data_IF_611478801210
#
_entry.id   IF_611478801210
#
_cell.length_a   1.000
_cell.length_b   1.000
_cell.length_c   1.000
_cell.angle_alpha   90.00
_cell.angle_beta   90.00
_cell.angle_gamma   90.00
#
_symmetry.space_group_name_H-M   'P 1'
#
loop_
_entity.id
_entity.type
_entity.pdbx_description
1 polymer ?
#
# COMPACT_ATOMS: atom_id res chain seq x y z
N UNK A 1 5.11 -8.95 0.46
CA UNK A 1 4.49 -8.05 1.20
C UNK A 1 5.31 -7.87 2.35
N UNK A 2 5.76 -9.38 3.28
CA UNK A 2 6.86 -9.28 4.32
C UNK A 2 8.32 -8.46 4.23
N UNK A 3 8.86 -8.49 3.53
CA UNK A 3 9.97 -7.76 2.93
C UNK A 3 9.43 -6.04 2.80
N UNK A 4 8.40 -5.77 2.42
CA UNK A 4 8.11 -4.08 2.31
C UNK A 4 8.04 -3.95 3.64
N UNK A 5 7.14 -4.51 4.53
CA UNK A 5 7.55 -3.94 6.09
C UNK A 5 8.32 -3.92 6.61
N UNK A 6 9.74 -4.89 6.60
CA UNK A 6 10.67 -4.56 7.14
C UNK A 6 11.77 -3.49 6.54
N UNK A 7 11.47 -2.82 4.86
CA UNK A 7 12.20 -1.50 4.45
C UNK A 7 11.14 -1.15 4.68
N UNK A 8 10.05 -0.78 5.63
CA UNK A 8 9.22 0.22 5.51
C UNK A 8 10.16 1.51 6.41
N UNK A 9 10.09 2.87 5.75
CA UNK A 9 10.73 3.74 6.43
C UNK A 9 9.95 4.42 7.75
N UNK A 10 9.09 3.85 8.09
CA UNK A 10 8.54 3.64 9.71
C UNK A 10 9.06 2.79 10.39
N UNK A 11 9.62 1.67 10.31
CA UNK A 11 10.06 0.79 10.91
C UNK A 11 11.07 0.74 11.42
N UNK A 12 11.70 1.92 12.15
CA UNK A 12 12.91 2.41 12.62
C UNK A 12 14.00 0.94 12.82
N UNK A 13 13.31 -0.18 13.41
CA UNK A 13 13.99 -1.39 13.29
C UNK A 13 12.55 -2.82 13.31
N UNK A 14 13.15 -4.00 12.68
CA UNK A 14 12.64 -4.81 12.82
C UNK A 14 12.81 -6.08 12.97
N UNK A 15 12.82 -6.76 13.98
CA UNK A 15 12.85 -8.57 14.05
C UNK A 15 11.99 -9.41 13.36
N UNK A 16 12.40 -10.22 12.05
CA UNK A 16 11.87 -11.34 11.70
C UNK A 16 12.46 -12.42 12.47
N UNK A 17 10.85 -13.08 12.85
CA UNK A 17 11.28 -14.38 13.52
C UNK A 17 10.17 -15.72 12.45
N UNK A 18 11.14 -15.93 12.38
CA UNK A 18 10.45 -18.07 11.99
C UNK A 18 10.16 -19.11 13.05
N UNK A 19 9.76 -19.85 13.01
CA UNK A 19 9.86 -21.30 13.91
C UNK A 19 10.55 -21.67 13.68
N UNK A 20 11.39 -22.25 12.24
CA UNK A 20 12.40 -23.18 11.70
C UNK A 20 12.00 -24.05 10.50
N UNK A 21 10.28 -24.11 10.94
CA UNK A 21 9.88 -25.43 9.93
C UNK A 21 8.84 -24.59 8.83
N UNK A 22 8.36 -23.67 8.84
CA UNK A 22 7.85 -23.25 8.20
C UNK A 22 8.38 -22.98 6.42
N UNK A 23 7.19 -23.07 5.79
CA UNK A 23 7.69 -22.98 4.13
C UNK A 23 8.53 -21.85 3.90
N UNK A 24 7.94 -20.64 4.24
CA UNK A 24 8.79 -19.54 4.06
C UNK A 24 10.44 -19.31 5.15
N UNK A 25 11.30 -19.95 5.17
CA UNK A 25 12.40 -20.20 5.92
C UNK A 25 13.02 -18.86 5.71
N UNK A 26 13.39 -18.52 7.21
CA UNK A 26 14.23 -17.34 7.68
C UNK A 26 15.20 -16.70 6.19
N UNK A 27 16.09 -17.95 6.33
CA UNK A 27 17.58 -17.82 5.72
C UNK A 27 17.32 -17.22 4.20
N UNK A 28 16.09 -17.85 3.79
CA UNK A 28 15.65 -17.65 2.36
C UNK A 28 15.39 -16.07 2.23
N UNK A 29 14.24 -15.80 3.01
CA UNK A 29 13.78 -14.57 2.92
C UNK A 29 14.97 -13.39 3.41
N UNK A 30 15.80 -13.48 4.08
CA UNK A 30 17.08 -13.01 4.18
C UNK A 30 17.80 -12.47 2.86
N UNK A 31 18.03 -13.66 2.83
CA UNK A 31 18.77 -13.42 1.23
C UNK A 31 18.46 -12.97 -0.28
N UNK A 32 16.90 -12.98 0.04
CA UNK A 32 16.27 -12.40 -1.26
C UNK A 32 15.18 -11.16 -0.64
N UNK A 33 15.85 -10.41 0.75
CA UNK A 33 15.11 -9.05 1.16
C UNK A 33 16.13 -7.60 0.54
N UNK A 34 17.47 -8.22 0.29
CA UNK A 34 18.26 -7.14 -0.56
C UNK A 34 19.32 -6.73 0.37
N UNK A 35 19.84 -5.02 0.52
CA UNK A 35 20.52 -4.26 1.67
C UNK A 35 19.25 -4.39 2.48
N UNK A 36 20.01 -3.91 3.97
CA UNK A 36 19.22 -4.03 5.24
C UNK A 36 20.56 -3.67 6.04
N UNK A 37 20.45 -2.76 6.97
CA UNK A 37 21.13 -2.09 8.10
C UNK A 37 21.34 -3.74 9.35
N UNK A 38 22.34 -4.32 9.39
CA UNK A 38 22.42 -5.21 10.54
C UNK A 38 22.20 -5.04 12.27
N UNK A 39 22.37 -3.62 12.32
CA UNK A 39 22.20 -2.91 13.40
C UNK A 39 20.40 -2.81 13.42
N UNK A 40 19.69 -2.69 12.63
CA UNK A 40 18.03 -2.51 12.67
C UNK A 40 17.46 -3.50 11.76
N UNK A 41 17.56 -4.79 11.78
CA UNK A 41 17.05 -5.87 10.97
C UNK A 41 17.66 -6.76 11.73
N UNK A 42 16.95 -7.55 12.59
CA UNK A 42 17.26 -9.14 13.23
C UNK A 42 16.88 -9.82 12.21
N UNK A 43 17.17 -11.17 12.76
CA UNK A 43 16.60 -12.19 12.42
C UNK A 43 16.61 -13.38 13.15
N UNK A 44 15.67 -14.32 13.37
CA UNK A 44 15.93 -15.52 14.82
C UNK A 44 14.64 -16.40 14.35
N UNK A 45 15.22 -17.72 14.50
CA UNK A 45 14.70 -18.79 14.37
C UNK A 45 14.52 -19.89 16.01
N UNK A 46 13.13 -19.65 16.10
CA UNK A 46 12.81 -20.03 17.17
C UNK A 46 13.53 -21.31 17.65
N UNK A 47 13.12 -22.07 16.67
CA UNK A 47 13.86 -23.55 16.82
C UNK A 47 15.11 -23.65 17.05
N UNK A 48 15.99 -22.65 17.58
CA UNK A 48 17.26 -22.72 17.03
C UNK A 48 17.75 -22.50 18.56
N UNK A 49 17.11 -21.44 19.39
CA UNK A 49 17.16 -21.12 20.86
C UNK A 49 16.56 -21.95 21.49
N UNK A 50 17.13 -22.07 22.99
CA UNK A 50 16.36 -22.55 24.35
C UNK A 50 15.18 -21.81 24.63
N UNK A 51 15.43 -21.00 24.78
CA UNK A 51 13.87 -20.00 25.54
C UNK A 51 14.09 -18.82 24.21
N UNK A 52 13.29 -18.88 23.39
CA UNK A 52 12.91 -18.14 21.94
C UNK A 52 11.99 -17.17 22.67
N UNK A 53 11.47 -16.72 24.10
CA UNK A 53 11.14 -15.61 24.28
C UNK A 53 12.32 -14.52 24.68
N UNK A 54 13.26 -15.10 25.71
CA UNK A 54 14.38 -14.43 26.34
C UNK A 54 15.60 -14.13 25.37
N UNK A 55 15.51 -14.87 24.49
CA UNK A 55 16.26 -14.33 23.08
C UNK A 55 15.56 -13.43 21.62
N UNK A 56 14.39 -13.39 21.80
CA UNK A 56 13.27 -12.86 21.02
C UNK A 56 13.88 -11.20 21.84
N UNK A 57 13.54 -11.19 23.13
CA UNK A 57 13.72 -10.19 24.16
C UNK A 57 14.79 -9.35 23.72
N UNK A 58 16.22 -10.23 23.70
CA UNK A 58 18.01 -9.68 23.98
C UNK A 58 17.60 -8.84 22.46
N UNK A 59 17.16 -9.37 21.37
CA UNK A 59 17.49 -9.23 20.21
C UNK A 59 16.63 -7.41 20.02
N UNK A 60 14.79 -7.50 20.74
CA UNK A 60 14.50 -6.33 20.54
C UNK A 60 15.02 -5.32 21.69
N UNK A 61 15.67 -5.78 22.36
CA UNK A 61 16.55 -4.52 23.15
C UNK A 61 17.54 -3.95 22.56
N UNK A 62 18.59 -4.87 21.75
CA UNK A 62 18.98 -4.50 20.83
C UNK A 62 19.12 -3.56 19.72
N UNK A 63 18.16 -4.07 18.89
CA UNK A 63 17.11 -2.89 18.82
C UNK A 63 16.61 -1.44 19.23
N UNK A 64 16.10 -1.76 20.07
CA UNK A 64 15.60 -0.28 20.86
C UNK A 64 16.54 0.51 21.16
N UNK A 65 17.81 -0.26 21.84
CA UNK A 65 19.22 0.65 21.96
C UNK A 65 19.42 1.40 20.65
N UNK A 66 19.22 0.99 19.61
CA UNK A 66 19.94 1.65 18.45
C UNK A 66 18.96 3.00 17.84
N UNK A 67 17.40 2.97 17.98
CA UNK A 67 16.09 2.96 17.49
C UNK A 67 16.20 4.74 18.47
N UNK A 68 15.95 4.12 20.05
CA UNK A 68 16.29 4.98 20.87
C UNK A 68 16.80 6.66 20.75
N UNK A 69 18.05 6.71 19.94
CA UNK A 69 19.06 7.56 19.89
C UNK A 69 18.67 8.25 18.34
N UNK A 70 17.10 7.72 17.52
CA UNK A 70 16.49 8.56 16.62
C UNK A 70 16.50 9.95 16.94
N UNK A 71 16.16 10.53 15.96
CA UNK A 71 15.72 12.20 16.66
C UNK A 71 15.17 12.38 15.01
N UNK A 72 13.61 13.11 15.18
CA UNK A 72 13.15 13.39 14.05
C UNK A 72 13.67 14.93 13.43
N UNK A 73 14.08 15.19 12.22
CA UNK A 73 14.89 16.21 11.48
C UNK A 73 14.04 16.41 10.39
N UNK A 74 14.33 18.38 9.79
CA UNK A 74 12.76 18.74 8.93
C UNK A 74 13.28 17.73 7.96
N UNK A 75 11.98 17.33 7.19
CA UNK A 75 12.40 16.63 5.98
C UNK A 75 11.50 17.28 4.56
N UNK A 76 11.71 16.39 3.41
CA UNK A 76 11.21 17.24 2.06
C UNK A 76 9.79 16.65 2.18
N UNK A 77 8.68 16.95 1.45
CA UNK A 77 7.60 17.04 1.06
C UNK A 77 8.00 15.55 0.08
N UNK A 78 8.91 15.50 -0.67
CA UNK A 78 9.35 14.82 -1.63
C UNK A 78 9.77 12.83 -0.96
N UNK A 79 10.00 13.39 0.41
CA UNK A 79 10.17 12.09 1.04
C UNK A 79 9.41 11.25 1.41
N UNK A 80 8.18 12.31 1.05
CA UNK A 80 6.33 11.63 1.80
C UNK A 80 5.95 11.08 0.95
N UNK A 81 5.66 9.71 0.89
CA UNK A 81 4.10 8.67 0.23
C UNK A 81 2.77 8.47 1.11
N UNK A 82 2.20 8.82 0.04
CA UNK A 82 0.76 9.09 1.17
C UNK A 82 -0.24 7.87 0.22
N UNK A 83 -0.64 7.40 0.93
CA UNK A 83 -1.92 6.12 0.76
C UNK A 83 -3.13 6.94 0.78
N UNK A 84 -3.87 6.81 0.07
CA UNK A 84 -5.33 8.19 -0.12
C UNK A 84 -6.55 6.17 0.00
N UNK A 85 -7.21 6.15 1.28
CA UNK A 85 -8.28 5.81 1.24
C UNK A 85 -9.27 5.96 1.26
N UNK A 86 -10.38 5.18 1.23
CA UNK A 86 -12.22 5.85 1.35
C UNK A 86 -12.49 5.21 2.30
N UNK A 87 -13.70 5.34 3.53
CA UNK A 87 -14.32 4.95 4.57
C UNK A 87 -15.64 4.20 3.72
N UNK A 88 -16.53 4.90 4.60
CA UNK A 88 -17.94 4.58 3.80
C UNK A 88 -18.06 5.97 2.58
N UNK A 89 -18.71 5.12 2.09
CA UNK A 89 -18.86 6.41 0.55
C UNK A 89 -20.26 6.73 1.26
N UNK A 90 -20.22 8.15 1.08
CA UNK A 90 -21.58 8.65 1.08
C UNK A 90 -22.01 9.70 0.01
N UNK A 91 -23.42 10.32 -0.14
CA UNK A 91 -23.51 11.19 -1.77
C UNK A 91 -22.65 12.69 -1.33
N UNK A 92 -22.26 13.09 -0.19
CA UNK A 92 -21.06 13.91 -0.45
C UNK A 92 -19.51 13.76 -0.76
N UNK A 93 -19.49 12.76 -0.87
CA UNK A 93 -17.61 12.08 -0.89
C UNK A 93 -17.19 12.81 -2.07
N UNK A 94 -17.85 12.39 -2.92
CA UNK A 94 -17.78 13.11 -4.34
C UNK A 94 -17.33 14.65 -4.92
N UNK A 95 -18.22 15.32 -3.99
CA UNK A 95 -18.34 16.94 -4.10
C UNK A 95 -17.51 17.53 -3.17
N UNK A 96 -17.13 16.84 -1.88
CA UNK A 96 -16.52 17.76 -0.95
C UNK A 96 -15.31 16.82 -0.88
N UNK A 97 -14.84 15.80 -0.06
CA UNK A 97 -13.60 15.47 1.03
C UNK A 97 -12.55 14.89 -0.57
N UNK A 98 -13.15 14.17 -1.40
CA UNK A 98 -12.33 13.67 -2.60
C UNK A 98 -11.75 14.85 -3.26
N UNK A 99 -12.58 16.22 -3.79
CA UNK A 99 -12.01 16.89 -4.21
C UNK A 99 -11.01 17.70 -4.00
N UNK A 100 -11.21 17.62 -2.29
CA UNK A 100 -9.85 18.11 -1.67
C UNK A 100 -8.93 17.44 -1.34
N UNK A 101 -9.00 16.28 -1.61
CA UNK A 101 -7.73 15.21 -1.29
C UNK A 101 -6.92 15.00 -2.70
N UNK A 102 -7.94 15.43 -4.14
CA UNK A 102 -7.15 15.44 -5.44
C UNK A 102 -6.28 16.99 -5.25
N UNK A 103 -6.56 17.90 -5.21
CA UNK A 103 -5.58 19.09 -4.80
C UNK A 103 -4.98 18.55 -3.85
N UNK A 104 -4.65 17.93 -2.52
CA UNK A 104 -3.69 17.73 -1.62
C UNK A 104 -2.82 17.30 -2.60
N UNK A 105 -3.07 15.98 -3.66
CA UNK A 105 -2.63 15.51 -3.88
C UNK A 105 -1.89 15.86 -5.06
N UNK A 106 -2.44 16.78 -6.05
CA UNK A 106 -1.69 17.99 -6.74
C UNK A 106 -0.62 18.50 -6.34
N UNK A 107 -0.82 18.78 -4.93
CA UNK A 107 -0.12 20.03 -4.18
C UNK A 107 1.76 19.17 -3.63
N UNK A 108 0.86 18.07 -3.31
CA UNK A 108 2.01 17.28 -2.73
C UNK A 108 2.79 16.50 -3.79
N UNK A 109 2.57 16.20 -5.27
CA UNK A 109 3.23 15.66 -6.42
C UNK A 109 4.08 16.51 -7.28
N UNK A 110 3.38 18.20 -7.11
CA UNK A 110 4.12 19.53 -7.33
C UNK A 110 5.41 19.61 -6.53
N UNK A 111 5.13 18.67 -5.53
CA UNK A 111 6.49 19.46 -4.28
C UNK A 111 7.37 17.75 -4.40
N UNK A 112 7.05 16.83 -5.58
CA UNK A 112 8.30 15.99 -5.11
C UNK A 112 7.67 14.43 -4.80
N UNK A 113 6.96 14.69 -3.97
CA UNK A 113 6.07 14.04 -3.11
C UNK A 113 5.48 12.97 -3.71
N UNK A 114 4.91 11.87 -3.33
CA UNK A 114 4.09 10.55 -3.88
C UNK A 114 2.34 10.41 -3.34
N UNK A 115 1.19 10.25 -4.10
CA UNK A 115 0.17 9.87 -3.16
C UNK A 115 0.19 8.67 -4.36
N UNK A 116 -0.93 7.63 -3.44
CA UNK A 116 -1.01 5.95 -3.79
C UNK A 116 -2.38 5.99 -3.64
N UNK A 117 -3.32 6.07 -5.10
CA UNK A 117 -4.58 5.02 -4.87
C UNK A 117 -4.58 3.93 -4.58
N UNK A 118 -5.20 3.36 -3.34
CA UNK A 118 -4.94 1.73 -3.21
C UNK A 118 -6.25 0.74 -3.33
N UNK A 119 -7.66 1.51 -3.58
CA UNK A 119 -8.68 1.24 -3.88
C UNK A 119 -9.21 0.68 -5.22
N UNK A 120 -8.70 -0.55 -5.86
CA UNK A 120 -8.67 -1.21 -7.17
C UNK A 120 -10.37 -1.34 -7.30
N UNK A 121 -11.36 -1.81 -6.65
CA UNK A 121 -12.49 -2.13 -6.80
C UNK A 121 -13.37 -0.61 -7.09
N UNK A 122 -13.26 0.38 -6.39
CA UNK A 122 -13.29 1.69 -6.63
C UNK A 122 -13.52 2.34 -7.90
N UNK A 123 -12.37 1.98 -8.68
CA UNK A 123 -11.99 2.76 -10.10
C UNK A 123 -13.24 2.03 -11.12
N UNK A 124 -13.37 0.91 -10.75
CA UNK A 124 -14.81 0.35 -12.03
C UNK A 124 -15.59 1.15 -12.51
N UNK A 125 -15.43 0.97 -13.88
CA UNK A 125 -16.91 1.71 -14.14
C UNK A 125 -16.01 3.64 -14.62
N UNK A 126 -14.71 3.86 -13.87
CA UNK A 126 -14.07 5.16 -14.00
C UNK A 126 -12.76 4.46 -14.94
N UNK A 127 -12.44 3.45 -14.64
CA UNK A 127 -11.06 3.09 -15.55
C UNK A 127 -10.46 4.24 -16.73
N UNK A 128 -11.39 3.97 -17.74
CA UNK A 128 -11.28 4.61 -18.94
C UNK A 128 -10.72 5.97 -18.71
N UNK A 129 -10.99 6.73 -17.56
CA UNK A 129 -10.79 8.45 -16.96
C UNK A 129 -9.36 8.42 -16.56
N UNK A 130 -9.06 7.32 -15.91
CA UNK A 130 -7.73 7.15 -15.36
C UNK A 130 -7.03 6.47 -16.17
N UNK A 131 -6.63 5.62 -17.19
CA UNK A 131 -6.74 5.22 -18.38
C UNK A 131 -5.86 6.58 -19.03
N UNK A 132 -6.64 7.17 -19.58
CA UNK A 132 -6.69 8.72 -20.11
C UNK A 132 -6.15 9.33 -19.60
N UNK A 133 -5.37 8.68 -18.22
CA UNK A 133 -4.34 10.15 -17.38
C UNK A 133 -2.71 9.72 -17.27
N UNK A 134 -2.97 7.92 -17.98
CA UNK A 134 -1.65 7.55 -18.16
C UNK A 134 -0.43 7.89 -18.90
N UNK A 135 0.56 8.16 -18.37
CA UNK A 135 2.01 9.67 -18.79
C UNK A 135 2.64 8.70 -20.45
N UNK A 136 2.54 7.46 -20.07
CA UNK A 136 2.76 6.36 -21.47
C UNK A 136 1.98 4.97 -21.18
N UNK A 137 1.82 4.42 -22.87
CA UNK A 137 1.59 3.11 -22.91
C UNK A 137 1.96 2.09 -21.93
N UNK A 138 3.10 1.98 -21.98
CA UNK A 138 3.60 0.70 -20.58
C UNK A 138 2.93 1.30 -19.35
N UNK A 139 2.67 2.26 -19.18
CA UNK A 139 1.70 2.68 -17.43
C UNK A 139 0.45 2.65 -18.13
N UNK A 140 -0.38 2.76 -19.17
CA UNK A 140 -1.11 2.01 -19.47
C UNK A 140 -1.88 0.68 -19.74
N UNK A 141 -0.96 -0.14 -20.10
CA UNK A 141 -0.75 -1.25 -20.10
C UNK A 141 -1.29 -2.09 -18.76
N UNK A 142 0.11 -1.34 -17.53
CA UNK A 142 0.09 -2.34 -16.42
C UNK A 142 -1.20 -1.87 -15.42
N UNK A 143 -1.65 -0.71 -15.55
CA UNK A 143 -2.95 -0.31 -14.97
C UNK A 143 -4.31 -1.60 -15.82
N UNK A 144 -4.66 -1.56 -17.26
CA UNK A 144 -5.08 -2.27 -17.49
C UNK A 144 -5.04 -3.89 -16.91
N UNK A 145 -3.97 -3.92 -17.03
CA UNK A 145 -3.73 -5.73 -16.72
C UNK A 145 -4.18 -5.58 -14.74
N UNK A 146 -3.31 -4.56 -14.05
CA UNK A 146 -3.86 -4.56 -12.88
C UNK A 146 -5.66 -4.57 -12.42
N UNK A 147 -6.28 -3.61 -13.15
CA UNK A 147 -7.67 -3.57 -13.25
C UNK A 147 -8.80 -5.33 -13.71
N UNK A 148 -7.78 -5.37 -14.70
CA UNK A 148 -8.62 -7.00 -15.16
C UNK A 148 -8.25 -7.98 -14.05
N UNK A 149 -7.38 -8.41 -13.41
CA UNK A 149 -6.99 -9.39 -12.95
C UNK A 149 -7.93 -9.08 -11.58
N UNK A 150 -7.95 -7.83 -10.71
CA UNK A 150 -9.19 -7.31 -9.98
C UNK A 150 -10.53 -8.19 -10.33
N UNK A 151 -10.93 -7.96 -11.45
CA UNK A 151 -12.51 -8.10 -12.08
C UNK A 151 -12.36 -9.63 -12.33
N UNK A 152 -11.00 -10.33 -12.70
CA UNK A 152 -11.15 -12.06 -12.78
C UNK A 152 -10.80 -12.70 -11.20
N UNK A 153 -10.64 -11.95 -10.45
CA UNK A 153 -10.52 -12.01 -9.18
C UNK A 153 -12.08 -12.29 -8.60
N UNK A 154 -12.33 -11.11 -8.68
CA UNK A 154 -14.05 -11.22 -8.16
C UNK A 154 -14.77 -11.89 -8.77
N UNK A 155 -14.97 -12.43 -10.71
CA UNK A 155 -15.66 -13.24 -11.08
C UNK A 155 -15.32 -15.06 -10.55
N UNK A 156 -14.02 -15.45 -10.08
CA UNK A 156 -13.50 -16.51 -9.64
C UNK A 156 -14.34 -17.53 -8.31
N UNK A 157 -14.79 -15.98 -7.55
CA UNK A 157 -15.22 -15.76 -6.15
C UNK A 157 -16.69 -15.70 -6.26
N UNK A 158 -17.68 -15.65 -7.60
CA UNK A 158 -18.79 -15.24 -7.92
C UNK A 158 -19.08 -13.86 -7.16
N UNK A 159 -18.21 -13.30 -7.05
CA UNK A 159 -18.52 -11.48 -6.87
C UNK A 159 -18.80 -10.76 -7.83
N UNK A 160 -19.86 -10.07 -7.62
CA UNK A 160 -20.18 -8.85 -8.48
C UNK A 160 -19.59 -7.91 -8.92
N UNK A 161 -18.84 -7.88 -10.45
CA UNK A 161 -17.94 -6.61 -11.14
C UNK A 161 -18.61 -5.27 -11.16
N UNK A 162 -19.74 -5.15 -10.29
CA UNK A 162 -20.34 -3.64 -10.48
C UNK A 162 -20.72 -3.41 -9.28
N UNK A 163 -20.16 -1.75 -8.55
CA UNK A 163 -20.28 -1.35 -7.14
C UNK A 163 -19.56 -1.31 -5.93
N UNK A 164 -18.38 -1.21 -5.47
CA UNK A 164 -17.58 -1.44 -4.36
C UNK A 164 -18.57 -2.00 -3.56
N UNK A 165 -18.47 -3.31 -3.22
CA UNK A 165 -19.20 -4.40 -2.66
C UNK A 165 -18.74 -4.03 -1.05
N UNK A 166 -17.98 -3.30 -0.17
CA UNK A 166 -17.59 -3.02 0.67
C UNK A 166 -18.34 -3.01 1.80
N UNK A 167 -18.34 -3.50 3.00
CA UNK A 167 -19.45 -3.74 3.72
C UNK A 167 -20.74 -2.35 3.95
N UNK A 168 -20.02 -1.36 4.31
CA UNK A 168 -20.48 -0.24 4.25
C UNK A 168 -21.49 0.64 2.83
N UNK A 169 -21.29 -0.07 1.79
CA UNK A 169 -21.73 0.52 0.54
C UNK A 169 -23.22 -0.84 0.34
N UNK A 170 -23.36 -1.78 0.80
CA UNK A 170 -24.34 -2.75 0.18
C UNK A 170 -25.88 -2.13 0.48
N UNK A 171 -26.22 -1.26 1.66
CA UNK A 171 -27.44 -0.78 1.84
C UNK A 171 -28.24 -0.17 0.59
N UNK A 172 -27.50 0.35 -0.41
CA UNK A 172 -28.15 1.84 -0.99
C UNK A 172 -27.23 1.96 -2.33
N UNK A 173 -28.47 1.10 -3.25
CA UNK A 173 -27.59 0.97 -4.86
C UNK A 173 -28.00 2.26 -5.84
N UNK A 174 -27.08 2.06 -6.61
CA UNK A 174 -27.24 2.98 -8.12
C UNK A 174 -26.61 4.24 -7.75
N UNK A 175 -26.83 5.17 -7.22
CA UNK A 175 -26.14 6.94 -6.96
C UNK A 175 -24.69 6.52 -6.05
N UNK A 176 -24.72 5.60 -5.06
CA UNK A 176 -23.68 5.66 -3.98
C UNK A 176 -22.55 5.40 -5.23
N UNK A 177 -22.84 4.35 -5.71
CA UNK A 177 -21.91 3.66 -7.19
C UNK A 177 -21.26 4.55 -7.73
N UNK A 178 -22.31 5.61 -8.03
CA UNK A 178 -21.58 6.81 -9.39
C UNK A 178 -20.77 7.56 -8.41
N UNK A 179 -21.23 7.99 -7.79
CA UNK A 179 -20.66 9.19 -6.19
C UNK A 179 -18.90 8.62 -6.13
N UNK A 180 -19.13 7.25 -5.86
CA UNK A 180 -17.66 6.99 -5.40
C UNK A 180 -16.70 6.85 -6.16
N UNK A 181 -17.16 6.46 -7.58
CA UNK A 181 -16.57 6.24 -9.08
C UNK A 181 -15.71 8.06 -8.73
N UNK A 182 -16.92 9.03 -9.07
CA UNK A 182 -16.64 10.30 -8.82
C UNK A 182 -15.68 10.95 -8.11
N UNK A 183 -15.43 10.17 -6.77
CA UNK A 183 -15.00 9.96 -5.85
C UNK A 183 -13.18 9.88 -6.28
N UNK A 184 -12.79 9.17 -6.54
CA UNK A 184 -11.92 8.23 -6.95
C UNK A 184 -11.24 9.29 -8.25
N UNK A 185 -12.31 10.15 -8.86
CA UNK A 185 -11.40 10.56 -9.83
C UNK A 185 -11.29 12.31 -9.33
N UNK A 186 -12.20 12.37 -8.38
CA UNK A 186 -11.14 13.61 -7.98
C UNK A 186 -10.14 13.64 -6.53
N UNK A 187 -9.90 12.09 -6.31
CA UNK A 187 -8.52 12.22 -5.53
C UNK A 187 -6.90 12.30 -6.72
N UNK A 188 -7.23 13.00 -7.81
CA UNK A 188 -6.49 13.71 -8.87
C UNK A 188 -4.88 13.74 -8.59
N UNK A 189 -3.73 12.82 -8.93
CA UNK A 189 -3.00 12.59 -8.82
C UNK A 189 -2.03 12.67 -10.88
N UNK A 190 -1.34 13.38 -11.07
CA UNK A 190 -1.12 13.13 -12.78
C UNK A 190 -0.10 11.84 -12.52
N UNK A 191 -0.06 11.02 -13.65
CA UNK A 191 0.38 9.45 -13.87
C UNK A 191 1.26 9.04 -13.40
N UNK A 192 2.65 9.98 -13.19
CA UNK A 192 3.76 9.57 -13.44
C UNK A 192 4.22 9.24 -12.00
N UNK A 193 3.35 8.93 -10.99
CA UNK A 193 3.73 8.06 -9.79
C UNK A 193 2.61 7.12 -9.85
N UNK A 194 1.38 6.83 -10.65
CA UNK A 194 0.51 5.62 -9.60
C UNK A 194 0.72 4.34 -9.76
N UNK A 195 1.78 4.53 -10.04
CA UNK A 195 3.12 2.69 -11.09
C UNK A 195 3.46 1.86 -9.96
N UNK A 196 3.66 2.68 -8.32
CA UNK A 196 4.08 1.32 -7.40
C UNK A 196 3.24 0.26 -6.87
N UNK A 197 1.81 0.15 -7.42
CA UNK A 197 0.96 -1.22 -6.87
C UNK A 197 0.83 -2.23 -8.00
N UNK A 198 1.64 -2.16 -9.27
CA UNK A 198 1.94 -3.23 -9.71
C UNK A 198 3.41 -3.94 -10.37
N UNK A 199 4.11 -3.31 -9.55
CA UNK A 199 5.62 -3.75 -9.09
C UNK A 199 5.96 -5.24 -8.07
N UNK A 200 4.49 -5.53 -6.95
CA UNK A 200 5.12 -6.19 -5.72
C UNK A 200 4.49 -7.73 -5.71
N UNK A 201 4.61 -8.05 -7.69
CA UNK A 201 4.05 -9.21 -7.67
C UNK A 201 4.93 -10.17 -8.67
N UNK A 202 5.84 -11.09 -8.13
CA UNK A 202 7.12 -11.84 -8.27
C UNK A 202 7.47 -12.57 -7.46
#
# INVERSE_FOLDING_TARGET
>A
MLQNMVRHPNAGAVLVVGLGCENNQVEAFRETLGEFDPQRVHFMVCQHQDDEVEAGVEHLHQLYEVMRQDKRQPGKLSELKFGLECGGSDGLSGITANPMLGRFSDYVIANGGTTVLTEVPEMFGAEQLLMSHCRDEATFDKLVTMVNDFKQYFIAHDQPIYENPSPGNKPEGSLLSKISRWAVLRKRAPARWWMFCATASA
#
